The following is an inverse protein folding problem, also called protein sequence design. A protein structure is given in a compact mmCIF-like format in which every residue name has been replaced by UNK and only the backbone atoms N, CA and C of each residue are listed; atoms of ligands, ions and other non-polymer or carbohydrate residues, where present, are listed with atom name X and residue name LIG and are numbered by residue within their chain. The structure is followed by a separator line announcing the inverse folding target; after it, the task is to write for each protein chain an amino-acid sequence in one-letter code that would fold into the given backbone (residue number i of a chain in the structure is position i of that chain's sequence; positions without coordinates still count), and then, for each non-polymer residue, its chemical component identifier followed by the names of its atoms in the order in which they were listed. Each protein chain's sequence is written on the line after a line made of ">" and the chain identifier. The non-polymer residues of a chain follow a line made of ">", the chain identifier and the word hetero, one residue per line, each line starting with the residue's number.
data_IF_345297760830
#
_entry.id   IF_345297760830
#
_cell.length_a   1.000
_cell.length_b   1.000
_cell.length_c   1.000
_cell.angle_alpha   90.00
_cell.angle_beta   90.00
_cell.angle_gamma   90.00
#
_symmetry.space_group_name_H-M   'P 1'
#
loop_
_entity.id
_entity.type
_entity.pdbx_description
1 polymer ?
#
# COMPACT_ATOMS: atom_id res chain seq x y z
N UNK A 1 -83.71 28.41 -18.19
CA UNK A 1 -83.46 27.12 -18.88
C UNK A 1 -81.97 26.53 -18.66
N UNK A 2 -82.02 25.48 -18.18
CA UNK A 2 -80.69 24.62 -17.88
C UNK A 2 -80.20 23.67 -18.70
N UNK A 3 -78.96 24.10 -18.81
CA UNK A 3 -77.99 23.66 -19.80
C UNK A 3 -77.72 22.47 -19.59
N UNK A 4 -77.99 21.07 -20.43
CA UNK A 4 -77.37 19.79 -19.88
C UNK A 4 -76.08 19.24 -20.70
N UNK A 5 -75.10 19.92 -19.66
CA UNK A 5 -73.38 19.10 -20.45
C UNK A 5 -73.68 17.75 -20.23
N UNK A 6 -73.36 16.91 -21.78
CA UNK A 6 -73.17 15.65 -22.45
C UNK A 6 -71.69 15.44 -21.90
N UNK A 7 -71.26 14.48 -20.82
CA UNK A 7 -70.21 13.99 -20.47
C UNK A 7 -70.20 12.99 -22.21
N UNK A 8 -69.02 13.02 -23.35
CA UNK A 8 -68.89 11.80 -23.90
C UNK A 8 -67.80 10.62 -23.21
N UNK A 9 -68.82 9.67 -23.02
CA UNK A 9 -68.25 8.42 -22.51
C UNK A 9 -66.81 7.74 -23.29
N UNK A 10 -65.58 7.91 -22.79
CA UNK A 10 -64.71 7.40 -23.86
C UNK A 10 -64.64 5.79 -24.08
N UNK A 11 -64.83 5.69 -25.21
CA UNK A 11 -64.85 4.30 -25.83
C UNK A 11 -63.67 3.57 -24.92
N UNK A 12 -63.47 1.71 -24.47
CA UNK A 12 -62.73 1.38 -24.05
C UNK A 12 -61.78 0.96 -25.12
N UNK A 13 -60.12 1.33 -25.40
CA UNK A 13 -59.21 0.87 -26.19
C UNK A 13 -59.44 -0.37 -26.65
N UNK A 14 -59.71 -1.14 -27.49
CA UNK A 14 -59.50 -2.53 -28.33
C UNK A 14 -57.73 -3.09 -27.73
N UNK A 15 -58.24 -4.24 -27.90
CA UNK A 15 -57.29 -5.37 -27.05
C UNK A 15 -55.71 -5.23 -28.04
N UNK A 16 -55.89 -4.98 -29.65
CA UNK A 16 -54.41 -4.71 -30.31
C UNK A 16 -53.81 -3.31 -29.84
N UNK A 17 -54.87 -2.16 -29.66
CA UNK A 17 -54.31 -0.84 -29.11
C UNK A 17 -53.48 -1.09 -27.91
N UNK A 18 -54.77 -1.77 -26.71
CA UNK A 18 -53.96 -2.18 -25.31
C UNK A 18 -52.04 -2.86 -25.46
N UNK A 19 -52.37 -3.54 -26.58
CA UNK A 19 -50.93 -4.33 -26.48
C UNK A 19 -49.92 -3.59 -27.41
N UNK A 20 -50.47 -2.57 -28.29
CA UNK A 20 -49.18 -1.65 -28.81
C UNK A 20 -49.04 -0.19 -27.97
N UNK A 21 -49.93 0.00 -27.07
CA UNK A 21 -49.30 0.96 -25.59
C UNK A 21 -48.32 0.25 -24.91
N UNK A 22 -49.19 -1.17 -24.65
CA UNK A 22 -47.87 -1.51 -23.47
C UNK A 22 -46.48 -1.62 -24.20
N UNK A 23 -46.36 -1.98 -26.03
CA UNK A 23 -45.38 -2.28 -26.51
C UNK A 23 -44.19 -0.69 -26.62
N UNK A 24 -45.19 0.29 -26.64
CA UNK A 24 -44.35 1.50 -26.40
C UNK A 24 -44.03 1.73 -24.74
N UNK A 25 -44.95 1.82 -23.86
CA UNK A 25 -44.11 1.82 -22.55
C UNK A 25 -42.77 1.03 -22.26
N UNK A 26 -43.01 -0.32 -22.73
CA UNK A 26 -41.52 -1.15 -22.46
C UNK A 26 -40.63 -0.52 -23.13
N UNK A 27 -40.90 0.04 -24.11
CA UNK A 27 -39.66 0.61 -25.30
C UNK A 27 -38.94 1.80 -24.54
N UNK A 28 -40.11 2.67 -24.22
CA UNK A 28 -39.62 3.63 -23.56
C UNK A 28 -38.58 3.41 -22.25
N UNK A 29 -39.29 2.99 -21.23
CA UNK A 29 -38.77 2.01 -20.14
C UNK A 29 -37.19 1.64 -20.62
N UNK A 30 -36.92 0.90 -21.69
CA UNK A 30 -36.02 0.46 -22.15
C UNK A 30 -34.69 1.34 -22.46
N UNK A 31 -35.12 2.57 -23.53
CA UNK A 31 -34.91 3.51 -23.49
C UNK A 31 -34.03 4.63 -22.61
N UNK A 32 -34.62 4.64 -21.40
CA UNK A 32 -34.95 5.08 -20.06
C UNK A 32 -33.81 4.75 -19.30
N UNK A 33 -33.72 3.34 -19.15
CA UNK A 33 -32.73 1.86 -19.04
C UNK A 33 -31.18 2.48 -19.29
N UNK A 34 -31.51 2.12 -20.51
CA UNK A 34 -30.38 2.58 -21.26
C UNK A 34 -29.60 4.15 -20.98
N UNK A 35 -30.29 5.15 -21.36
CA UNK A 35 -29.91 6.59 -20.63
C UNK A 35 -29.58 6.43 -19.59
N UNK A 36 -30.10 5.89 -18.33
CA UNK A 36 -29.40 5.93 -17.38
C UNK A 36 -28.27 4.90 -16.32
N UNK A 37 -28.11 4.46 -17.77
CA UNK A 37 -26.85 3.14 -17.50
C UNK A 37 -25.58 3.90 -18.41
N UNK A 38 -26.35 4.29 -19.20
CA UNK A 38 -24.89 5.53 -20.21
C UNK A 38 -24.56 6.43 -18.92
N UNK A 39 -25.35 7.23 -18.54
CA UNK A 39 -25.65 8.55 -17.63
C UNK A 39 -24.70 7.97 -16.09
N UNK A 40 -24.90 6.70 -16.16
CA UNK A 40 -24.04 6.02 -14.44
C UNK A 40 -22.54 5.85 -14.84
N UNK A 41 -22.32 5.27 -16.44
CA UNK A 41 -21.25 4.97 -16.67
C UNK A 41 -20.39 6.27 -16.93
N UNK A 42 -21.34 7.58 -17.41
CA UNK A 42 -20.51 8.34 -17.73
C UNK A 42 -20.64 9.13 -16.39
N UNK A 43 -21.41 9.07 -15.31
CA UNK A 43 -20.75 9.39 -14.24
C UNK A 43 -20.19 8.47 -13.28
N UNK A 44 -19.67 7.52 -13.28
CA UNK A 44 -18.50 6.58 -13.17
C UNK A 44 -17.25 6.83 -13.72
N UNK A 45 -17.10 7.69 -14.70
CA UNK A 45 -16.06 7.99 -15.67
C UNK A 45 -15.52 9.41 -14.96
N UNK A 46 -16.55 10.17 -14.37
CA UNK A 46 -17.03 11.20 -13.91
C UNK A 46 -16.54 11.47 -12.08
N UNK A 47 -16.90 10.14 -11.66
CA UNK A 47 -17.09 10.18 -10.08
C UNK A 47 -15.70 9.80 -9.43
N UNK A 48 -14.54 10.00 -10.24
CA UNK A 48 -13.26 9.87 -9.77
C UNK A 48 -13.25 11.67 -9.99
N UNK A 49 -12.83 12.20 -8.41
CA UNK A 49 -13.53 13.81 -8.29
C UNK A 49 -12.44 14.45 -9.44
N UNK A 50 -13.83 15.16 -9.44
CA UNK A 50 -13.47 16.17 -10.24
C UNK A 50 -12.77 17.74 -9.53
N UNK A 51 -11.96 17.59 -8.66
CA UNK A 51 -10.93 18.60 -8.61
C UNK A 51 -10.53 18.95 -10.41
N UNK A 52 -11.30 20.10 -11.02
CA UNK A 52 -10.91 20.90 -12.12
C UNK A 52 -9.85 20.56 -12.00
N UNK A 53 -9.33 19.56 -13.55
CA UNK A 53 -8.54 19.48 -14.37
C UNK A 53 -8.06 20.50 -14.89
N UNK A 54 -7.21 21.63 -14.03
CA UNK A 54 -6.63 22.25 -14.59
C UNK A 54 -5.73 21.33 -15.66
N UNK A 55 -5.52 21.28 -16.74
CA UNK A 55 -4.43 20.55 -18.29
C UNK A 55 -3.43 21.05 -17.53
N UNK A 56 -2.86 20.45 -16.47
CA UNK A 56 -2.01 20.34 -15.63
C UNK A 56 -0.77 20.29 -16.93
N UNK A 57 -0.02 21.36 -17.31
CA UNK A 57 1.04 20.73 -17.95
C UNK A 57 2.22 19.71 -17.09
N UNK A 58 2.55 18.97 -17.72
CA UNK A 58 3.54 17.89 -17.32
C UNK A 58 4.66 18.54 -17.11
N UNK A 59 5.43 18.17 -16.14
CA UNK A 59 6.42 18.65 -15.22
C UNK A 59 7.41 17.45 -15.59
N UNK A 60 8.92 18.30 -15.86
CA UNK A 60 9.71 17.43 -15.58
C UNK A 60 10.94 17.84 -14.92
N UNK A 61 11.46 16.86 -14.28
CA UNK A 61 12.60 17.48 -12.85
C UNK A 61 13.62 17.70 -13.91
N UNK A 62 14.64 18.61 -13.34
CA UNK A 62 15.63 18.98 -13.51
C UNK A 62 16.46 18.68 -12.60
N UNK A 63 18.04 18.03 -12.97
CA UNK A 63 18.93 17.84 -12.56
C UNK A 63 18.93 16.49 -11.73
N UNK A 64 18.26 15.66 -12.50
CA UNK A 64 18.21 14.32 -11.66
C UNK A 64 19.41 13.65 -11.70
N UNK A 65 19.80 12.96 -11.28
CA UNK A 65 20.94 12.01 -10.73
C UNK A 65 20.55 10.97 -10.54
N UNK A 66 20.83 9.69 -11.02
CA UNK A 66 20.38 8.38 -10.72
C UNK A 66 21.37 8.10 -9.89
N UNK A 67 22.35 7.74 -10.45
CA UNK A 67 23.85 7.23 -9.80
C UNK A 67 24.37 7.73 -8.08
N UNK A 68 23.79 9.30 -7.84
CA UNK A 68 23.44 9.46 -6.54
C UNK A 68 22.31 9.08 -5.63
N UNK A 69 21.44 8.52 -6.32
CA UNK A 69 20.28 8.18 -5.58
C UNK A 69 20.21 6.53 -5.89
N UNK A 70 20.91 5.29 -6.21
CA UNK A 70 21.08 4.35 -6.10
C UNK A 70 20.88 4.18 -4.82
N UNK A 71 20.22 3.16 -4.18
CA UNK A 71 20.89 2.20 -2.78
C UNK A 71 22.17 1.37 -3.26
N UNK A 72 22.57 1.60 -1.86
CA UNK A 72 24.00 0.63 -1.87
C UNK A 72 22.97 -0.90 -1.58
N UNK A 73 23.00 -1.75 -2.47
CA UNK A 73 22.35 -3.23 -2.01
C UNK A 73 23.10 -3.86 -0.90
N UNK A 74 24.47 -3.72 -1.19
CA UNK A 74 25.64 -4.64 -0.56
C UNK A 74 25.74 -4.38 0.98
N UNK A 75 25.59 -2.68 0.90
CA UNK A 75 25.08 -2.39 2.87
C UNK A 75 23.78 -2.67 3.60
N UNK A 76 23.00 -3.55 2.88
CA UNK A 76 21.85 -3.84 3.04
C UNK A 76 21.30 -5.22 2.68
N UNK A 77 22.38 -5.76 2.70
CA UNK A 77 22.34 -7.24 2.06
C UNK A 77 21.30 -8.09 3.09
N UNK A 78 21.75 -8.07 4.46
CA UNK A 78 20.75 -8.65 5.73
C UNK A 78 19.15 -8.39 5.57
N UNK A 79 18.74 -7.31 4.80
CA UNK A 79 17.64 -6.49 5.25
C UNK A 79 16.79 -6.48 3.83
N UNK A 80 17.56 -5.84 2.47
CA UNK A 80 17.15 -5.93 1.87
C UNK A 80 16.52 -7.20 1.24
N UNK A 81 15.22 -7.89 0.48
CA UNK A 81 15.17 -9.13 0.16
C UNK A 81 16.01 -9.72 -1.15
N UNK A 82 16.72 -11.14 -0.85
CA UNK A 82 16.79 -11.30 -1.83
C UNK A 82 16.22 -12.09 -3.24
N UNK A 83 16.55 -12.43 -3.78
CA UNK A 83 16.11 -13.14 -5.10
C UNK A 83 15.97 -14.81 -4.40
N UNK A 84 15.15 -14.69 -4.50
CA UNK A 84 14.42 -16.48 -4.25
C UNK A 84 13.68 -16.95 -5.62
N UNK A 85 13.58 -18.58 -5.30
CA UNK A 85 12.42 -18.95 -6.01
C UNK A 85 11.04 -18.39 -5.89
N UNK A 86 10.47 -18.67 -7.15
CA UNK A 86 8.86 -18.28 -6.99
C UNK A 86 8.10 -18.80 -5.97
N UNK A 87 7.90 -18.19 -4.97
CA UNK A 87 6.71 -18.47 -4.00
C UNK A 87 5.11 -18.51 -4.38
N UNK A 88 4.81 -18.63 -5.45
CA UNK A 88 3.75 -18.88 -6.30
C UNK A 88 2.71 -17.97 -5.65
N UNK A 89 1.15 -18.38 -5.94
CA UNK A 89 0.12 -17.89 -5.12
C UNK A 89 -0.49 -17.83 -3.87
N UNK A 90 0.32 -18.82 -3.15
CA UNK A 90 -0.36 -18.91 -1.71
C UNK A 90 0.79 -17.82 -0.85
N UNK A 91 1.72 -17.11 -1.38
CA UNK A 91 2.68 -16.33 -0.45
C UNK A 91 1.70 -14.76 -1.00
N UNK A 92 1.39 -14.59 -2.31
CA UNK A 92 0.00 -13.52 -2.03
C UNK A 92 -0.93 -13.51 -1.48
N UNK A 93 -1.76 -14.34 -1.42
CA UNK A 93 -3.19 -14.96 -0.28
C UNK A 93 -2.60 -14.59 1.12
N UNK A 94 -1.54 -15.18 1.68
CA UNK A 94 -0.72 -15.46 2.87
C UNK A 94 -0.45 -13.94 3.33
N UNK A 95 0.17 -12.92 2.62
CA UNK A 95 0.56 -11.31 2.64
C UNK A 95 -0.81 -10.64 2.66
N UNK A 96 -0.72 -10.15 3.48
CA UNK A 96 -1.77 -8.04 3.99
C UNK A 96 -0.83 -7.14 3.27
N UNK A 97 -1.57 -6.86 2.01
CA UNK A 97 -1.35 -5.65 1.46
C UNK A 97 -1.84 -4.36 1.98
N UNK A 98 -1.13 -3.32 2.50
CA UNK A 98 -1.54 -2.47 3.23
C UNK A 98 -0.82 -0.95 2.20
N UNK A 99 -1.54 -0.08 1.69
CA UNK A 99 -0.87 0.86 1.07
C UNK A 99 -2.02 1.92 0.79
N UNK A 100 -1.12 3.03 0.03
CA UNK A 100 -2.41 4.13 -0.53
C UNK A 100 -3.65 3.80 -2.29
N UNK A 101 -2.97 4.37 -3.20
CA UNK A 101 -3.78 4.54 -4.11
C UNK A 101 -3.34 3.46 -4.87
N UNK A 102 -1.51 3.18 -5.17
CA UNK A 102 -1.06 1.84 -5.91
C UNK A 102 -1.61 0.60 -5.03
N UNK A 103 -1.88 0.72 -4.14
CA UNK A 103 -2.10 -0.74 -3.22
C UNK A 103 -4.01 -1.02 -3.93
N UNK A 104 -4.42 0.26 -3.38
CA UNK A 104 -5.77 0.03 -4.03
C UNK A 104 -6.23 -0.36 -5.29
N UNK A 105 -5.47 -0.14 -6.33
CA UNK A 105 -5.49 -0.42 -8.04
C UNK A 105 -5.20 -1.97 -7.90
N UNK A 106 -4.47 -2.61 -7.07
CA UNK A 106 -3.90 -4.33 -6.76
C UNK A 106 -5.46 -4.90 -7.01
N UNK A 107 -6.04 -4.57 -6.62
CA UNK A 107 -7.62 -4.94 -6.46
C UNK A 107 -8.51 -4.74 -6.48
N UNK A 108 -8.83 -3.38 -7.05
CA UNK A 108 -10.12 -2.53 -7.09
C UNK A 108 -9.97 -2.46 -8.73
N UNK A 109 -8.63 -2.83 -9.46
CA UNK A 109 -8.79 -2.32 -10.83
C UNK A 109 -8.08 -3.58 -11.55
N UNK A 110 -7.40 -4.33 -11.17
CA UNK A 110 -6.40 -5.44 -11.77
C UNK A 110 -6.15 -6.98 -11.15
N UNK A 111 -7.04 -7.26 -10.54
CA UNK A 111 -7.28 -8.38 -9.88
C UNK A 111 -5.99 -9.11 -9.52
N UNK A 112 -4.31 -8.43 -8.82
CA UNK A 112 -3.76 -9.49 -8.30
C UNK A 112 -3.91 -9.38 -6.97
N UNK A 113 -4.29 -9.08 -6.39
CA UNK A 113 -5.18 -9.77 -4.86
C UNK A 113 -6.51 -9.46 -4.74
N UNK A 114 -7.22 -9.22 -3.72
CA UNK A 114 -8.35 -9.19 -3.12
C UNK A 114 -8.98 -8.62 -1.80
N UNK A 115 -10.25 -8.36 -1.69
CA UNK A 115 -10.44 -7.54 -0.35
C UNK A 115 -9.87 -8.39 0.78
N UNK A 116 -9.75 -9.59 0.65
CA UNK A 116 -9.32 -10.80 1.93
C UNK A 116 -7.85 -10.49 2.17
N UNK A 117 -7.34 -10.09 0.89
CA UNK A 117 -5.81 -9.59 1.33
C UNK A 117 -5.09 -8.61 1.05
N UNK A 118 -5.84 -7.59 0.81
CA UNK A 118 -5.32 -6.31 0.81
C UNK A 118 -6.03 -4.96 1.29
N UNK A 119 -5.57 -3.99 1.77
CA UNK A 119 -6.36 -2.46 1.84
C UNK A 119 -5.59 -1.35 1.52
N UNK A 120 -5.93 -0.55 0.44
CA UNK A 120 -5.75 0.82 -0.12
C UNK A 120 -6.84 1.81 0.02
N UNK A 121 -6.12 3.01 0.57
CA UNK A 121 -6.99 3.89 1.04
C UNK A 121 -6.44 5.24 -0.13
N UNK A 122 -6.84 5.20 -1.36
CA UNK A 122 -6.56 6.55 -1.92
C UNK A 122 -6.15 7.60 -1.12
N UNK A 123 -5.20 8.42 -1.46
CA UNK A 123 -4.67 9.43 -0.95
C UNK A 123 -3.86 9.80 0.21
N UNK A 124 -4.20 8.29 0.92
CA UNK A 124 -3.55 8.07 2.35
C UNK A 124 -1.83 8.26 2.59
N UNK A 125 -1.26 9.05 3.36
CA UNK A 125 0.22 9.31 3.42
C UNK A 125 0.36 8.16 4.88
N UNK A 126 1.67 7.89 4.81
CA UNK A 126 2.06 7.26 5.93
C UNK A 126 1.80 7.64 7.29
N UNK A 127 2.11 8.97 7.25
CA UNK A 127 1.65 9.69 8.93
C UNK A 127 0.14 9.65 9.44
N UNK A 128 -0.97 8.76 7.95
CA UNK A 128 -2.32 8.20 8.67
C UNK A 128 -2.40 6.89 9.29
N UNK A 129 -0.99 6.12 9.00
CA UNK A 129 -1.19 4.91 8.95
C UNK A 129 -1.53 4.45 10.37
N UNK A 130 -1.22 5.09 11.82
CA UNK A 130 -1.63 4.51 12.47
C UNK A 130 -2.74 5.05 13.37
N UNK A 131 -3.36 6.40 12.59
CA UNK A 131 -4.98 6.62 13.19
C UNK A 131 -6.25 6.76 12.54
N UNK A 132 -5.53 7.03 11.03
CA UNK A 132 -6.65 7.05 10.14
C UNK A 132 -7.89 5.78 10.18
N UNK A 133 -9.22 5.83 10.85
CA UNK A 133 -9.92 4.13 10.77
C UNK A 133 -10.39 4.82 9.45
N UNK A 134 -9.67 3.67 8.29
CA UNK A 134 -10.08 3.75 6.87
C UNK A 134 -10.83 2.25 6.16
N UNK A 135 -10.48 1.27 8.02
CA UNK A 135 -10.93 -0.27 7.48
C UNK A 135 -11.87 -0.88 7.79
N UNK A 136 -13.06 -1.25 6.53
CA UNK A 136 -14.62 -1.89 7.46
C UNK A 136 -14.21 -3.69 7.31
N UNK A 137 -14.95 -4.13 7.84
CA UNK A 137 -14.98 -5.09 8.39
C UNK A 137 -16.34 -6.30 8.07
N UNK A 138 -16.37 -6.97 7.92
CA UNK A 138 -17.76 -8.11 7.86
C UNK A 138 -18.04 -8.47 9.15
N UNK A 139 -17.78 -8.03 10.30
CA UNK A 139 -17.64 -8.37 11.29
C UNK A 139 -18.70 -7.19 12.31
N UNK A 140 -18.50 -5.70 11.59
CA UNK A 140 -18.75 -4.16 11.87
C UNK A 140 -18.96 -3.61 11.39
N UNK A 141 -20.01 -2.43 11.14
CA UNK A 141 -20.09 -1.53 10.43
C UNK A 141 -19.60 -0.22 10.60
N UNK A 142 -18.86 -0.16 11.63
CA UNK A 142 -17.11 0.78 12.58
C UNK A 142 -16.04 0.82 11.80
N UNK A 143 -15.79 1.97 11.48
CA UNK A 143 -14.36 1.46 10.64
C UNK A 143 -13.29 1.88 11.88
N UNK A 144 -12.17 0.92 10.99
CA UNK A 144 -10.71 0.74 12.63
C UNK A 144 -9.72 1.14 11.59
N UNK A 145 -8.46 1.25 12.17
CA UNK A 145 -7.39 1.67 11.90
C UNK A 145 -6.67 0.21 11.20
N UNK A 146 -5.74 0.47 10.38
CA UNK A 146 -5.00 -0.96 9.22
C UNK A 146 -4.21 -1.40 10.47
N UNK A 147 -4.01 -0.87 11.68
CA UNK A 147 -2.91 -1.88 12.88
C UNK A 147 -4.53 -2.19 13.34
N UNK A 148 -5.39 -1.54 13.74
CA UNK A 148 -6.24 -3.01 14.27
C UNK A 148 -7.05 -3.49 13.33
N UNK A 149 -7.09 -3.55 12.36
CA UNK A 149 -7.45 -4.55 10.84
C UNK A 149 -6.06 -5.46 11.11
N UNK A 150 -5.21 -5.35 10.89
CA UNK A 150 -3.93 -6.39 11.04
C UNK A 150 -4.42 -7.18 12.34
N UNK A 151 -4.81 -6.69 13.37
CA UNK A 151 -4.76 -7.66 14.83
C UNK A 151 -6.08 -8.43 14.90
N UNK A 152 -6.90 -8.05 13.52
CA UNK A 152 -7.85 -9.04 13.51
C UNK A 152 -8.07 -10.07 12.28
N UNK A 153 -7.30 -9.48 10.93
CA UNK A 153 -7.27 -10.10 9.88
C UNK A 153 -5.96 -11.46 10.15
N UNK A 154 -5.07 -11.23 11.36
CA UNK A 154 -3.94 -11.99 11.30
C UNK A 154 -3.38 -12.59 10.62
N UNK A 155 -2.67 -11.99 9.59
CA UNK A 155 -2.10 -12.29 8.57
C UNK A 155 -0.16 -12.91 8.63
N UNK A 156 0.07 -13.42 7.79
CA UNK A 156 1.83 -14.29 8.30
C UNK A 156 2.70 -12.79 8.00
N UNK A 157 2.42 -12.10 7.47
CA UNK A 157 3.10 -10.86 6.91
C UNK A 157 2.66 -9.52 6.11
N UNK A 158 2.87 -8.44 6.39
CA UNK A 158 2.23 -7.38 5.56
C UNK A 158 3.48 -6.86 4.95
N UNK A 159 2.59 -6.38 3.87
CA UNK A 159 3.51 -5.46 2.52
C UNK A 159 2.87 -4.26 2.56
N UNK A 160 3.74 -3.03 3.03
CA UNK A 160 3.50 -1.95 3.15
C UNK A 160 4.03 -1.01 1.94
N UNK A 161 3.49 -0.70 0.86
CA UNK A 161 3.64 0.81 0.07
C UNK A 161 3.16 2.22 0.48
N UNK A 162 3.76 2.77 1.32
CA UNK A 162 3.11 4.14 1.18
C UNK A 162 4.44 4.94 0.83
N UNK A 163 4.19 6.28 1.02
CA UNK A 163 5.50 7.42 0.61
C UNK A 163 5.09 8.48 -0.46
N UNK A 164 4.23 8.05 -1.90
CA UNK A 164 3.43 8.53 -2.89
C UNK A 164 2.87 10.09 -2.49
N UNK A 165 2.49 9.81 -1.10
CA UNK A 165 1.36 10.61 -1.09
C UNK A 165 2.30 11.29 0.13
N UNK A 166 3.04 11.59 0.35
CA UNK A 166 4.04 12.03 1.08
C UNK A 166 5.19 12.95 0.68
N UNK A 167 5.04 12.99 -0.38
CA UNK A 167 5.83 13.59 -1.43
C UNK A 167 5.57 15.13 -1.20
N UNK A 168 6.74 15.99 -0.82
CA UNK A 168 6.44 17.57 -0.44
C UNK A 168 7.76 17.83 -0.46
N UNK A 169 8.24 18.89 -1.10
CA UNK A 169 9.28 19.88 -1.19
C UNK A 169 9.93 20.39 0.29
N UNK A 170 8.59 20.68 1.10
CA UNK A 170 8.23 20.91 2.66
C UNK A 170 8.31 20.14 3.45
N UNK A 171 8.59 18.92 3.23
CA UNK A 171 8.41 17.54 4.09
C UNK A 171 9.71 17.00 4.31
N UNK A 172 9.92 16.85 5.11
CA UNK A 172 11.62 16.59 5.73
C UNK A 172 11.71 15.00 5.97
N UNK A 173 12.52 14.67 4.84
CA UNK A 173 12.23 12.91 5.06
C UNK A 173 12.87 12.06 6.38
N UNK A 174 13.17 12.73 7.35
CA UNK A 174 13.25 12.25 8.65
C UNK A 174 11.77 12.53 9.51
N UNK A 175 11.33 13.41 9.19
CA UNK A 175 9.72 13.57 9.96
C UNK A 175 8.87 12.32 8.98
N UNK A 176 9.25 11.84 7.61
CA UNK A 176 8.43 11.03 7.04
C UNK A 176 8.41 9.52 7.87
N UNK A 177 9.96 9.31 7.86
CA UNK A 177 10.51 8.03 8.46
C UNK A 177 9.86 7.94 10.01
N UNK A 178 9.68 9.25 10.55
CA UNK A 178 9.44 8.98 12.23
C UNK A 178 7.91 8.88 11.97
N UNK A 179 7.19 9.30 10.82
CA UNK A 179 5.65 8.75 11.16
C UNK A 179 5.39 7.36 10.69
N UNK A 180 6.26 7.31 9.59
CA UNK A 180 6.12 5.94 8.97
C UNK A 180 6.77 4.62 9.89
N UNK A 181 7.67 4.97 10.37
CA UNK A 181 8.40 4.27 11.89
C UNK A 181 6.67 3.94 12.86
N UNK A 182 6.31 5.34 13.23
CA UNK A 182 5.27 5.09 14.00
C UNK A 182 3.88 4.26 13.61
N UNK A 183 4.11 4.27 12.15
CA UNK A 183 2.58 3.44 12.12
C UNK A 183 3.22 2.09 11.78
N UNK A 184 3.92 1.43 11.17
CA UNK A 184 4.20 0.20 11.75
C UNK A 184 4.68 0.03 13.12
N UNK A 185 5.05 0.45 14.48
CA UNK A 185 5.18 0.03 15.24
C UNK A 185 3.82 -0.16 15.99
N UNK A 186 2.58 1.05 15.91
CA UNK A 186 1.42 0.06 16.66
C UNK A 186 0.94 -0.56 15.48
N UNK A 187 1.52 -1.48 13.92
CA UNK A 187 1.25 -2.95 13.86
C UNK A 187 1.43 -3.54 14.68
N UNK A 188 2.40 -3.75 14.74
CA UNK A 188 3.08 -4.84 15.70
C UNK A 188 3.08 -4.61 17.02
N UNK A 189 2.55 -3.86 17.73
CA UNK A 189 2.45 -3.40 18.81
C UNK A 189 0.81 -4.23 19.29
N UNK A 190 -0.10 -3.62 18.40
CA UNK A 190 -1.26 -4.44 17.97
C UNK A 190 -1.06 -6.19 17.35
N UNK A 191 -0.19 -6.73 16.91
CA UNK A 191 -0.24 -7.81 16.38
C UNK A 191 1.24 -8.24 16.42
N UNK A 192 1.91 -8.74 17.43
CA UNK A 192 3.76 -9.05 17.08
C UNK A 192 3.91 -10.38 16.65
N UNK A 193 2.82 -10.73 16.23
CA UNK A 193 3.35 -12.28 15.31
C UNK A 193 3.34 -12.12 13.75
N UNK A 194 3.37 -10.78 13.03
CA UNK A 194 3.34 -10.62 11.65
C UNK A 194 4.75 -9.87 11.81
N UNK A 195 4.89 -10.49 10.12
CA UNK A 195 6.39 -10.57 9.59
C UNK A 195 6.32 -8.68 9.23
N UNK A 196 6.75 -7.62 9.01
CA UNK A 196 6.95 -6.37 8.14
C UNK A 196 7.89 -6.31 7.26
N UNK A 197 6.75 -5.98 5.79
CA UNK A 197 7.97 -5.96 4.71
C UNK A 197 7.82 -4.95 4.53
N UNK A 198 8.72 -3.58 3.99
CA UNK A 198 8.32 -2.25 3.22
C UNK A 198 8.78 -2.43 2.06
N UNK A 199 7.66 -1.95 1.48
CA UNK A 199 7.64 -2.23 0.20
C UNK A 199 8.45 -0.72 -0.39
N UNK A 200 9.38 -0.51 -1.53
CA UNK A 200 9.76 0.69 -1.98
C UNK A 200 9.00 1.81 -2.39
N UNK A 201 8.93 3.18 -2.25
CA UNK A 201 7.91 3.59 -2.78
C UNK A 201 8.03 3.69 -4.62
N UNK A 202 7.01 3.29 -5.28
CA UNK A 202 7.30 3.30 -6.82
C UNK A 202 7.84 4.51 -7.56
N UNK A 203 8.69 4.24 -8.71
CA UNK A 203 9.33 5.64 -9.13
C UNK A 203 8.09 5.83 -9.89
N UNK A 204 8.34 7.67 -9.75
CA UNK A 204 7.45 8.18 -11.20
C UNK A 204 8.00 8.39 -12.39
N UNK A 205 7.06 8.61 -13.02
CA UNK A 205 7.51 9.02 -14.59
C UNK A 205 8.04 10.20 -14.93
N UNK A 206 9.58 10.61 -15.82
CA UNK A 206 10.50 11.49 -16.15
C UNK A 206 9.19 12.56 -16.25
N UNK A 207 7.88 12.41 -17.20
CA UNK A 207 6.54 13.57 -16.97
C UNK A 207 5.86 12.97 -16.18
N UNK A 208 5.41 13.66 -15.32
CA UNK A 208 4.15 13.81 -14.43
C UNK A 208 3.61 14.96 -13.84
N UNK A 209 1.92 14.81 -13.99
CA UNK A 209 1.10 15.28 -13.59
C UNK A 209 1.20 17.08 -12.21
N UNK A 210 1.85 16.09 -10.93
CA UNK A 210 1.82 16.79 -9.42
C UNK A 210 3.79 17.63 -10.00
N UNK A 211 3.65 19.10 -9.46
CA UNK A 211 4.88 19.39 -9.60
C UNK A 211 5.64 19.57 -8.39
N UNK A 212 4.94 19.00 -7.76
CA UNK A 212 5.59 18.64 -6.21
C UNK A 212 6.36 17.90 -5.72
N UNK A 213 5.77 16.70 -6.41
CA UNK A 213 6.78 15.28 -6.57
C UNK A 213 8.34 15.81 -7.83
N UNK A 214 8.83 14.93 -7.00
CA UNK A 214 10.68 14.66 -7.48
C UNK A 214 11.14 12.90 -7.67
N UNK A 215 11.79 12.22 -8.84
CA UNK A 215 12.03 11.54 -8.14
C UNK A 215 13.42 11.22 -7.60
N UNK A 216 13.88 12.28 -7.32
CA UNK A 216 15.14 12.78 -6.07
C UNK A 216 14.40 12.24 -4.53
N UNK A 217 13.40 13.29 -4.87
CA UNK A 217 12.82 12.87 -3.03
C UNK A 217 12.18 11.59 -3.13
N UNK A 218 11.96 10.91 -3.95
CA UNK A 218 11.34 9.33 -3.92
C UNK A 218 12.27 8.45 -3.75
N UNK A 219 13.54 8.46 -4.30
CA UNK A 219 14.85 8.04 -4.13
C UNK A 219 15.60 8.30 -2.79
N UNK A 220 15.44 9.41 -2.47
CA UNK A 220 16.10 9.40 -0.72
C UNK A 220 15.06 9.25 0.23
N UNK A 221 13.60 8.94 -0.05
CA UNK A 221 12.59 7.97 0.94
C UNK A 221 13.38 6.76 0.94
N UNK A 222 13.35 6.42 -0.53
CA UNK A 222 13.83 5.00 -0.29
C UNK A 222 15.04 4.22 0.62
N UNK A 223 16.10 5.66 -0.09
CA UNK A 223 17.43 5.49 1.35
C UNK A 223 17.14 5.27 2.67
N UNK A 224 16.02 6.17 3.01
CA UNK A 224 15.48 6.32 4.34
C UNK A 224 15.06 4.95 4.90
N UNK A 225 13.96 4.46 3.71
CA UNK A 225 13.30 3.73 4.59
C UNK A 225 13.78 2.08 4.50
N UNK A 226 15.16 1.79 3.69
CA UNK A 226 16.23 0.76 4.24
C UNK A 226 17.05 0.76 5.41
N UNK A 227 17.63 1.83 5.65
CA UNK A 227 18.19 2.16 6.27
C UNK A 227 17.28 1.55 8.21
N UNK A 228 15.62 2.46 7.89
CA UNK A 228 15.12 2.41 8.88
C UNK A 228 14.39 0.97 9.35
N UNK A 229 14.17 0.05 7.80
CA UNK A 229 14.14 -0.83 8.09
C UNK A 229 15.43 -2.02 8.61
N UNK A 230 16.63 -1.22 8.27
CA UNK A 230 17.98 -2.44 8.83
C UNK A 230 17.71 -2.15 10.39
N UNK A 231 17.89 -0.54 11.13
CA UNK A 231 17.61 -0.03 12.28
C UNK A 231 16.70 -1.00 13.38
N UNK A 232 15.38 -1.73 12.71
CA UNK A 232 14.27 -2.20 13.21
C UNK A 232 14.34 -3.70 12.87
N UNK A 233 15.05 -4.38 12.47
CA UNK A 233 15.30 -5.20 12.12
C UNK A 233 13.91 -5.76 11.21
N UNK A 234 13.44 -5.28 10.70
CA UNK A 234 12.15 -4.87 9.39
C UNK A 234 12.37 -5.63 8.00
N UNK A 235 12.35 -6.22 7.28
CA UNK A 235 12.55 -6.41 5.64
C UNK A 235 12.27 -5.34 4.51
N UNK A 236 12.98 -4.81 3.57
CA UNK A 236 12.73 -4.00 2.46
C UNK A 236 12.83 -4.91 1.55
N UNK A 237 11.83 -4.41 0.62
CA UNK A 237 11.46 -4.86 -0.82
C UNK A 237 11.85 -4.05 -1.80
N UNK A 238 12.90 -4.18 -2.08
CA UNK A 238 13.38 -3.26 -3.44
C UNK A 238 12.51 -3.18 -4.62
N UNK A 239 11.23 -3.18 -4.90
CA UNK A 239 10.81 -3.79 -5.88
C UNK A 239 10.98 -2.27 -7.47
N UNK A 240 11.44 -1.19 -6.69
CA UNK A 240 11.68 -0.12 -7.78
C UNK A 240 12.56 -0.40 -8.78
N UNK A 241 13.43 -1.23 -8.31
CA UNK A 241 14.31 -1.95 -9.22
C UNK A 241 13.83 -2.35 -10.48
N UNK A 242 12.87 -2.96 -10.23
CA UNK A 242 12.68 -3.85 -11.69
C UNK A 242 11.25 -2.68 -11.92
N UNK A 243 10.77 -1.46 -11.72
CA UNK A 243 9.61 -0.53 -12.21
C UNK A 243 10.81 0.76 -12.99
N UNK A 244 12.06 0.61 -12.45
CA UNK A 244 12.91 1.43 -12.96
C UNK A 244 13.04 1.43 -14.72
N UNK A 245 13.25 2.27 -15.10
CA UNK A 245 14.59 2.42 -16.07
C UNK A 245 15.78 2.97 -15.57
N UNK A 246 16.95 1.44 -16.04
CA UNK A 246 17.92 1.73 -16.26
C UNK A 246 18.70 2.77 -16.16
N UNK A 247 18.30 3.27 -18.09
CA UNK A 247 19.18 4.18 -18.05
C UNK A 247 18.57 6.00 -17.66
N UNK A 248 16.95 5.87 -17.32
CA UNK A 248 17.20 7.37 -16.89
C UNK A 248 16.91 7.25 -14.98
N UNK A 249 16.48 6.07 -14.69
CA UNK A 249 16.22 6.28 -13.35
C UNK A 249 14.60 6.40 -12.66
N UNK A 250 14.01 6.80 -13.79
CA UNK A 250 12.40 6.67 -13.74
C UNK A 250 11.43 5.69 -13.71
N UNK A 251 10.51 5.68 -13.96
CA UNK A 251 9.58 4.27 -14.31
C UNK A 251 10.08 4.06 -15.77
N UNK A 252 9.95 3.03 -15.84
CA UNK A 252 9.71 2.06 -17.45
C UNK A 252 9.03 3.22 -18.50
N UNK A 253 9.15 2.98 -19.71
CA UNK A 253 8.27 3.73 -20.05
C UNK A 253 6.79 2.91 -19.99
N UNK A 254 5.75 3.17 -19.77
CA UNK A 254 4.08 2.13 -20.00
C UNK A 254 3.93 1.61 -18.51
N UNK A 255 5.03 1.38 -17.41
CA UNK A 255 4.89 1.70 -16.16
C UNK A 255 4.25 3.01 -15.68
N UNK A 256 3.89 3.78 -15.86
CA UNK A 256 2.75 4.45 -15.18
C UNK A 256 1.78 4.93 -15.89
N UNK A 257 0.74 5.29 -15.08
CA UNK A 257 -0.34 5.90 -16.67
C UNK A 257 -0.15 7.57 -16.83
N UNK A 258 -0.09 7.17 -18.50
CA UNK A 258 0.04 8.44 -19.07
C UNK A 258 -0.61 9.79 -18.99
N UNK A 259 -1.73 9.44 -18.34
CA UNK A 259 -2.74 10.87 -17.89
C UNK A 259 -1.82 11.49 -16.46
N UNK A 260 -1.57 10.81 -15.58
CA UNK A 260 -0.74 11.45 -14.54
C UNK A 260 0.94 11.42 -14.18
N UNK A 261 1.55 10.61 -14.24
CA UNK A 261 3.19 10.11 -14.53
C UNK A 261 3.27 9.20 -13.01
N UNK A 262 1.94 9.07 -12.53
CA UNK A 262 2.58 8.58 -11.15
C UNK A 262 1.73 7.22 -10.98
N UNK A 263 0.81 7.07 -10.92
CA UNK A 263 -0.16 5.35 -10.95
C UNK A 263 0.55 4.22 -12.20
N UNK A 264 0.50 3.29 -10.72
CA UNK A 264 1.21 2.17 -11.90
C UNK A 264 -0.03 1.47 -12.67
N UNK A 265 0.87 1.18 -13.59
CA UNK A 265 -0.01 0.70 -15.13
C UNK A 265 -0.02 -1.20 -14.49
N UNK A 266 -1.15 -2.26 -15.12
CA UNK A 266 -0.86 -3.14 -15.31
C UNK A 266 0.07 -3.69 -15.32
N UNK A 267 0.78 -3.15 -16.46
CA UNK A 267 2.14 -4.16 -16.99
C UNK A 267 3.45 -3.80 -15.70
N UNK A 268 3.40 -2.71 -15.20
CA UNK A 268 3.98 -2.35 -13.63
C UNK A 268 3.77 -3.37 -12.58
N UNK A 269 2.14 -3.27 -12.38
CA UNK A 269 1.33 -4.71 -11.89
C UNK A 269 2.17 -5.68 -12.00
N UNK A 270 1.82 -6.50 -13.23
CA UNK A 270 2.56 -7.57 -13.13
C UNK A 270 4.26 -7.76 -13.05
N UNK A 271 4.84 -7.27 -13.40
CA UNK A 271 6.43 -6.75 -12.84
C UNK A 271 6.21 -6.88 -11.34
N UNK A 272 6.02 -6.32 -10.69
CA UNK A 272 5.80 -6.05 -9.30
C UNK A 272 5.31 -6.96 -8.30
N UNK A 273 4.17 -7.99 -9.19
CA UNK A 273 3.58 -9.00 -8.15
C UNK A 273 4.81 -10.54 -8.57
N UNK A 274 5.53 -10.13 -10.08
CA UNK A 274 6.50 -10.99 -10.21
C UNK A 274 7.65 -11.15 -9.34
N UNK A 275 8.12 -10.05 -9.18
CA UNK A 275 9.32 -9.25 -8.15
C UNK A 275 8.70 -9.99 -6.37
N UNK A 276 7.43 -9.68 -5.97
CA UNK A 276 7.17 -10.11 -4.66
C UNK A 276 7.28 -11.46 -4.39
N UNK A 277 6.63 -12.74 -5.70
CA UNK A 277 7.12 -13.76 -5.23
C UNK A 277 8.23 -14.66 -5.53
N UNK A 278 9.23 -13.61 -6.16
CA UNK A 278 10.52 -14.01 -6.56
C UNK A 278 11.55 -13.64 -5.66
N UNK A 279 11.13 -12.42 -4.66
CA UNK A 279 11.84 -12.23 -3.13
C UNK A 279 10.88 -12.26 -2.51
N UNK A 280 10.57 -13.67 -2.15
CA UNK A 280 9.48 -14.11 -0.97
C UNK A 280 10.44 -13.80 0.45
N UNK A 281 9.98 -13.57 1.60
CA UNK A 281 10.48 -13.63 3.16
C UNK A 281 8.85 -14.39 3.51
N UNK A 282 9.78 -15.85 4.08
CA UNK A 282 9.06 -16.77 4.52
C UNK A 282 9.51 -17.15 5.71
N UNK A 283 9.12 -17.26 7.19
CA UNK A 283 9.50 -17.39 8.17
C UNK A 283 8.47 -18.89 9.04
N UNK A 284 8.92 -19.39 10.32
CA UNK A 284 8.13 -20.25 11.07
C UNK A 284 6.95 -19.30 11.18
N UNK A 285 5.58 -20.01 11.06
CA UNK A 285 4.11 -19.70 11.64
C UNK A 285 4.37 -19.75 13.27
N UNK A 286 3.76 -18.84 13.75
CA UNK A 286 3.88 -18.70 15.01
C UNK A 286 2.79 -17.89 15.48
N UNK A 287 1.52 -18.02 14.43
CA UNK A 287 0.58 -16.96 14.83
C UNK A 287 -0.52 -18.17 15.18
N UNK A 288 -1.45 -17.74 15.94
CA UNK A 288 -2.14 -18.33 17.32
C UNK A 288 -3.15 -19.07 16.39
N UNK A 289 -3.88 -19.85 16.61
CA UNK A 289 -4.76 -20.80 16.00
C UNK A 289 -6.37 -20.14 15.88
N UNK A 290 -6.43 -19.64 14.93
CA UNK A 290 -7.78 -18.94 14.61
C UNK A 290 -8.79 -19.85 14.66
N UNK A 291 -9.79 -19.62 15.40
CA UNK A 291 -11.47 -20.10 15.01
C UNK A 291 -12.15 -19.28 13.56
N UNK A 292 -12.05 -18.43 13.09
CA UNK A 292 -12.64 -17.29 12.45
C UNK A 292 -12.00 -16.37 12.30
N UNK A 293 -11.42 -15.84 11.01
CA UNK A 293 -10.79 -14.35 10.26
C UNK A 293 -11.91 -13.57 9.55
N UNK A 294 -12.68 -12.46 10.40
CA UNK A 294 -13.13 -11.37 9.74
C UNK A 294 -12.54 -11.05 8.16
N UNK A 295 -13.88 -10.81 7.49
CA UNK A 295 -13.11 -10.50 5.89
C UNK A 295 -13.44 -8.87 6.15
N UNK A 296 -12.41 -8.41 5.16
CA UNK A 296 -12.44 -6.86 5.13
C UNK A 296 -13.53 -6.64 3.87
N UNK A 297 -13.92 -5.65 3.42
CA UNK A 297 -15.41 -5.16 2.72
C UNK A 297 -15.67 -4.10 2.65
N UNK A 298 -14.71 -3.40 2.72
CA UNK A 298 -14.23 -2.18 2.02
C UNK A 298 -13.74 -0.99 2.50
N UNK A 299 -13.05 -0.05 2.23
CA UNK A 299 -12.37 1.07 2.84
C UNK A 299 -12.99 2.35 2.91
N UNK A 300 -12.40 3.55 3.74
CA UNK A 300 -12.60 4.66 3.43
C UNK A 300 -11.14 5.20 2.68
N UNK A 301 -10.89 6.22 1.60
CA UNK A 301 -9.95 7.21 0.95
C UNK A 301 -10.27 8.04 1.64
N UNK A 302 -8.58 8.44 1.64
CA UNK A 302 -8.31 9.27 2.81
C UNK A 302 -8.30 10.96 1.96
N UNK A 303 -7.96 10.91 0.23
CA UNK A 303 -8.02 11.87 -0.42
C UNK A 303 -10.22 12.40 0.21
N UNK A 304 -10.76 11.48 0.09
CA UNK A 304 -12.33 12.07 0.23
C UNK A 304 -12.55 12.78 1.90
N UNK A 305 -11.87 12.44 2.75
CA UNK A 305 -11.76 12.65 3.95
C UNK A 305 -11.37 13.69 4.62
N UNK A 306 -9.83 14.60 3.88
CA UNK A 306 -9.60 15.51 3.98
C UNK A 306 -10.50 16.83 4.77
N UNK A 307 -10.58 16.97 6.01
CA UNK A 307 -11.41 17.74 6.72
C UNK A 307 -10.93 19.05 5.61
N UNK A 308 -12.23 19.94 5.31
CA UNK A 308 -12.37 21.15 4.46
C UNK A 308 -11.30 21.94 5.51
N UNK A 309 -9.95 22.61 5.30
CA UNK A 309 -9.38 23.49 6.36
C UNK A 309 -10.28 24.67 6.40
N UNK A 310 -11.21 25.01 7.64
CA UNK A 310 -11.68 25.89 7.75
C UNK A 310 -10.61 27.24 7.98
N UNK A 311 -10.49 27.58 6.90
CA UNK A 311 -9.62 29.13 6.47
C UNK A 311 -10.70 30.04 7.51
N UNK A 312 -10.61 30.26 8.91
CA UNK A 312 -10.28 31.52 9.42
C UNK A 312 -10.52 32.03 9.01
N UNK A 313 -11.06 33.48 8.45
CA UNK A 313 -10.68 34.45 7.84
C UNK A 313 -10.61 35.26 9.12
N UNK A 314 -9.17 35.77 9.15
CA UNK A 314 -8.68 36.81 10.41
C UNK A 314 -9.58 37.84 9.41
N UNK A 315 -9.95 38.95 10.33
CA UNK A 315 -10.62 39.96 9.78
C UNK A 315 -9.53 40.69 9.27
N UNK A 316 -10.00 41.45 7.86
CA UNK A 316 -8.84 42.30 7.69
C UNK A 316 -9.36 43.79 8.48
N UNK A 317 -7.56 43.95 9.29
CA UNK A 317 -7.52 45.29 9.52
C UNK A 317 -7.99 46.27 8.60
N UNK A 318 -9.29 46.69 8.81
CA UNK A 318 -9.53 48.40 8.11
C UNK A 318 -8.95 49.37 8.30
N UNK A 319 -7.58 49.93 7.34
CA UNK A 319 -6.91 51.23 7.57
C UNK A 319 -7.92 52.17 7.98
N UNK A 320 -8.70 52.69 8.56
CA UNK A 320 -8.88 54.40 8.27
C UNK A 320 -8.05 55.12 9.17
N UNK A 321 -7.35 56.05 8.78
CA UNK A 321 -6.55 57.15 9.20
C UNK A 321 -7.84 58.44 9.99
N UNK A 322 -7.43 58.56 10.84
CA UNK A 322 -7.71 60.12 11.14
C UNK A 322 -7.98 60.63 12.72
N UNK A 323 -6.81 60.99 13.00
CA UNK A 323 -6.60 62.47 13.81
C UNK A 323 -7.65 62.45 15.56
N UNK A 324 -6.56 62.49 16.65
CA UNK A 324 -6.83 64.12 17.32
C UNK A 324 -6.95 63.19 18.83
N UNK A 325 -5.79 63.71 19.62
CA UNK A 325 -5.65 64.05 20.75
C UNK A 325 -6.76 63.78 21.92
N UNK A 326 -6.17 63.44 23.10
CA UNK A 326 -6.23 63.85 24.41
C UNK A 326 -6.23 62.59 25.28
N UNK A 327 -5.25 62.60 26.56
CA UNK A 327 -4.73 62.21 27.75
C UNK A 327 -6.14 62.29 28.89
N UNK A 328 -6.01 61.24 29.87
CA UNK A 328 -5.04 60.66 30.30
C UNK A 328 -5.92 59.38 31.24
N UNK A 329 -4.82 58.49 31.52
CA UNK A 329 -4.61 57.44 32.71
C UNK A 329 -5.92 57.41 33.75
N UNK A 330 -6.22 55.89 33.78
CA UNK A 330 -5.50 55.59 35.48
C UNK A 330 -5.13 54.03 35.60
N UNK A 331 -4.36 53.82 36.06
CA UNK A 331 -3.52 52.64 36.83
C UNK A 331 -4.53 51.62 37.45
N UNK A 332 -4.59 50.40 37.22
CA UNK A 332 -5.15 49.51 37.57
C UNK A 332 -3.90 48.39 38.59
N UNK A 333 -3.42 47.81 39.20
CA UNK A 333 -2.90 47.03 40.13
C UNK A 333 -3.09 45.83 39.65
N UNK A 334 -1.56 44.80 39.78
CA UNK A 334 -1.37 43.75 39.03
C UNK A 334 -2.10 42.97 40.03
N UNK A 335 -2.95 41.67 39.33
CA UNK A 335 -3.58 40.87 40.22
C UNK A 335 -2.80 39.65 39.95
N UNK A 336 -2.55 39.19 41.17
CA UNK A 336 -1.57 37.80 41.58
C UNK A 336 -2.28 36.83 40.67
N UNK A 337 -2.04 36.26 40.42
CA UNK A 337 -1.62 35.13 39.64
C UNK A 337 -1.77 33.61 40.84
N UNK A 338 -2.59 32.64 41.25
CA UNK A 338 -2.88 31.60 42.21
C UNK A 338 -1.32 30.51 41.97
N UNK A 339 -0.56 30.42 42.86
CA UNK A 339 0.64 29.73 42.90
C UNK A 339 -0.10 28.44 43.21
N UNK A 340 0.31 27.35 41.68
CA UNK A 340 0.06 26.30 41.98
C UNK A 340 0.81 24.89 42.59
N UNK A 341 -0.26 24.25 43.83
CA UNK A 341 0.28 23.59 44.34
C UNK A 341 1.30 22.09 44.41
N UNK A 342 2.30 22.00 44.45
CA UNK A 342 3.19 20.62 44.42
C UNK A 342 2.46 19.60 44.34
N UNK A 343 2.46 18.59 42.89
CA UNK A 343 1.71 17.37 42.79
C UNK A 343 2.83 16.33 43.86
N UNK A 344 2.42 15.40 44.53
CA UNK A 344 3.53 14.76 44.85
C UNK A 344 4.08 13.49 43.94
N UNK A 345 5.29 13.65 43.91
CA UNK A 345 6.34 12.78 43.44
C UNK A 345 5.28 10.81 43.61
N UNK A 346 5.41 10.22 42.33
CA UNK A 346 4.92 8.84 42.68
C UNK A 346 6.41 8.19 43.56
N UNK A 347 6.01 7.66 44.83
CA UNK A 347 6.98 6.32 45.23
C UNK A 347 7.42 5.46 44.80
N UNK A 348 8.62 4.88 44.03
CA UNK A 348 8.77 4.30 43.28
C UNK A 348 8.72 2.51 44.23
N UNK A 349 7.96 1.55 44.13
CA UNK A 349 7.56 -0.02 44.28
C UNK A 349 8.73 -0.63 44.38
N UNK A 350 9.55 -1.43 45.19
CA UNK A 350 10.67 -2.06 45.02
C UNK A 350 10.52 -3.30 43.81
N UNK A 351 11.51 -2.97 42.97
CA UNK A 351 12.13 -4.36 42.07
C UNK A 351 12.25 -5.26 42.63
N UNK A 352 11.39 -6.85 42.48
CA UNK A 352 11.45 -8.01 43.20
C UNK A 352 13.27 -8.40 42.69
N UNK A 353 13.95 -9.13 43.38
CA UNK A 353 15.65 -9.53 43.34
C UNK A 353 15.52 -10.80 42.46
N UNK A 354 15.93 -10.82 41.11
CA UNK A 354 16.15 -12.12 40.32
C UNK A 354 16.54 -13.34 40.78
N UNK A 355 15.18 -13.95 40.86
CA UNK A 355 15.45 -15.68 41.55
C UNK A 355 16.36 -16.51 40.55
N UNK A 356 17.51 -17.29 40.81
CA UNK A 356 18.90 -17.76 40.32
C UNK A 356 17.65 -18.90 39.12
N UNK A 357 18.48 -19.01 38.20
CA UNK A 357 17.78 -20.33 37.81
C UNK A 357 18.59 -21.67 38.27
N UNK A 358 17.96 -22.09 38.08
CA UNK A 358 18.40 -23.99 38.38
C UNK A 358 19.83 -24.56 37.33
N UNK A 359 20.91 -24.64 37.82
CA UNK A 359 21.95 -25.16 36.96
C UNK A 359 21.52 -26.46 36.31
N UNK A 360 21.70 -26.86 35.08
CA UNK A 360 21.76 -27.90 34.58
C UNK A 360 22.56 -29.22 35.11
N UNK A 361 21.56 -29.90 35.52
CA UNK A 361 22.60 -31.27 35.99
C UNK A 361 23.65 -31.94 34.27
N UNK A 362 24.42 -33.04 34.54
CA UNK A 362 25.21 -33.48 33.44
C UNK A 362 24.46 -34.28 32.85
N UNK A 363 24.55 -34.19 31.42
CA UNK A 363 23.74 -35.79 30.74
C UNK A 363 25.21 -36.58 30.59
N UNK A 364 24.78 -37.86 30.82
CA UNK A 364 25.70 -38.73 30.86
C UNK A 364 25.91 -39.08 29.35
N UNK A 365 27.31 -39.36 29.05
CA UNK A 365 27.91 -39.43 27.90
C UNK A 365 27.46 -41.29 26.76
N UNK A 366 26.90 -41.05 26.21
CA UNK A 366 26.77 -42.37 25.38
C UNK A 366 27.69 -43.02 24.90
N UNK A 367 28.38 -43.42 25.04
CA UNK A 367 29.39 -44.59 24.10
C UNK A 367 28.90 -45.07 22.34
N UNK A 368 30.10 -44.94 21.91
CA UNK A 368 29.33 -45.48 20.78
C UNK A 368 29.41 -47.01 19.97
N UNK A 369 28.55 -47.79 19.71
CA UNK A 369 28.27 -48.80 19.68
C UNK A 369 29.37 -48.94 18.09
N UNK A 370 30.22 -50.03 17.68
CA UNK A 370 31.09 -50.24 16.94
C UNK A 370 30.25 -51.08 15.31
N UNK A 371 30.75 -50.04 14.22
CA UNK A 371 30.13 -51.00 13.47
C UNK A 371 30.21 -52.08 12.62
N UNK A 372 29.13 -53.21 12.13
CA UNK A 372 29.36 -54.04 11.73
C UNK A 372 29.95 -54.20 10.54
N UNK A 373 30.28 -55.44 9.99
CA UNK A 373 31.43 -55.86 8.76
C UNK A 373 29.64 -56.36 8.08
N UNK A 374 30.50 -55.43 6.07
CA UNK A 374 29.26 -56.71 5.30
C UNK A 374 29.83 -57.96 5.30
N UNK A 375 29.07 -58.68 4.49
CA UNK A 375 29.39 -60.65 4.34
C UNK A 375 29.92 -60.20 2.74
N UNK A 376 31.31 -60.67 2.48
CA UNK A 376 31.61 -61.24 1.41
C UNK A 376 30.97 -62.18 0.57
N UNK A 377 30.25 -62.18 -0.43
CA UNK A 377 30.13 -63.36 -1.49
C UNK A 377 30.11 -63.56 -2.85
N UNK A 378 30.82 -64.21 -2.99
CA UNK A 378 32.06 -64.05 -3.91
C UNK A 378 31.13 -64.97 -5.96
N UNK A 379 31.20 -64.87 -7.18
CA UNK A 379 31.77 -65.43 -7.90
C UNK A 379 30.05 -65.39 -8.98
N UNK A 380 30.81 -65.56 -10.21
CA UNK A 380 29.98 -66.08 -11.21
C UNK A 380 29.74 -64.83 -12.56
N UNK A 381 30.67 -64.17 -13.87
CA UNK A 381 31.02 -65.15 -14.75
C UNK A 381 30.72 -65.14 -16.44
N UNK A 382 31.08 -64.30 -16.99
CA UNK A 382 31.16 -64.37 -18.38
C UNK A 382 30.84 -63.15 -19.13
N UNK A 383 31.14 -62.18 -19.91
CA UNK A 383 31.89 -62.22 -20.65
C UNK A 383 31.62 -62.02 -22.13
N UNK A 384 32.24 -61.24 -22.46
CA UNK A 384 32.07 -60.87 -24.22
C UNK A 384 31.57 -59.12 -24.82
N UNK A 385 32.70 -58.52 -25.30
CA UNK A 385 32.99 -57.72 -26.36
C UNK A 385 32.03 -56.28 -26.80
N UNK A 386 33.11 -55.36 -26.44
CA UNK A 386 33.88 -55.23 -27.83
C UNK A 386 32.98 -54.09 -28.44
N UNK A 387 32.76 -52.85 -28.67
CA UNK A 387 33.70 -52.04 -29.81
C UNK A 387 33.38 -50.76 -29.20
N UNK A 388 34.78 -49.63 -29.49
CA UNK A 388 35.01 -48.44 -29.70
C UNK A 388 33.89 -47.78 -31.34
N UNK A 389 33.69 -46.97 -31.05
CA UNK A 389 34.46 -45.67 -32.50
C UNK A 389 34.03 -43.98 -32.11
N UNK A 390 34.79 -43.34 -31.63
CA UNK A 390 35.54 -42.36 -32.87
C UNK A 390 34.83 -41.08 -32.66
N UNK A 391 35.02 -40.01 -32.37
CA UNK A 391 34.76 -39.03 -33.22
C UNK A 391 36.04 -38.63 -34.43
N UNK A 392 36.07 -37.97 -35.18
CA UNK A 392 36.34 -36.63 -35.16
C UNK A 392 35.39 -35.72 -35.64
N UNK A 393 35.23 -34.45 -36.09
CA UNK A 393 36.15 -33.61 -36.99
C UNK A 393 35.28 -32.13 -37.44
N UNK A 394 36.08 -30.60 -37.23
CA UNK A 394 36.13 -29.98 -37.06
C UNK A 394 35.60 -29.67 -38.84
N UNK A 395 35.23 -28.32 -39.46
CA UNK A 395 35.53 -28.05 -40.71
C UNK A 395 34.85 -26.38 -40.66
N UNK A 396 35.55 -25.70 -40.67
CA UNK A 396 35.46 -23.96 -40.92
C UNK A 396 35.34 -24.20 -42.55
N UNK A 397 34.43 -22.96 -42.75
CA UNK A 397 35.30 -21.77 -43.88
C UNK A 397 34.06 -21.18 -44.63
N UNK A 398 33.93 -20.01 -44.70
CA UNK A 398 33.82 -18.92 -45.55
C UNK A 398 32.33 -18.48 -45.95
N UNK A 399 32.50 -17.03 -45.47
CA UNK A 399 32.63 -15.90 -46.68
C UNK A 399 31.78 -15.74 -48.06
N UNK A 400 30.88 -14.81 -48.32
CA UNK A 400 30.66 -13.90 -49.11
C UNK A 400 28.89 -13.93 -49.64
N UNK A 401 28.68 -12.30 -49.63
CA UNK A 401 28.42 -11.20 -49.83
C UNK A 401 27.83 -10.63 -49.20
#
# INVERSE_FOLDING_TARGET
>A
MAGKTKTKKKRPLDTRSKMYLVLALCSVMLLVCIAISLALIGAFDSGAGSSTADSGSMVTESGYNKEQNTIDAQAYDATILPTTADAGDSYIEETLFLGDSNTARMYRMFDYCSYDNAIGSVGMSAKSLASFACVQLSTSSSYITMPQAVAKLQPCRVLLTFGTNDLNPSYKTADFIKNYQSGIEAIVAAYPSVDIIVNSIPPIGQQHSNQSLTQTQVDEYNKALVQMCQDKDWKFLNSAEVLKDTATGYAKSGYVEASDGIHLTRTAMEALFTYIRTHSYITEDDRPALTSIPKHTGEKDAAVYTEPVVITEVPAASSAASDSEDEPEPTEEPTEEPTAEPTPEPTAEPTPEPTAAPTPEPTAESTPEPAATPPDTAEGGTDVTTEANTAPEQSTVTENT
#
